data_IF_300470438885
#
_entry.id   IF_300470438885
#
_cell.length_a   1.000
_cell.length_b   1.000
_cell.length_c   1.000
_cell.angle_alpha   90.00
_cell.angle_beta   90.00
_cell.angle_gamma   90.00
#
_symmetry.space_group_name_H-M   'P 1'
#
loop_
_entity.id
_entity.type
_entity.pdbx_description
1 polymer ?
#
# COMPACT_ATOMS: atom_id res chain seq x y z
N UNK A 1 35.11 -6.63 9.00
CA UNK A 1 33.74 -6.22 8.55
C UNK A 1 34.33 -6.06 7.28
N UNK A 2 33.31 -6.93 5.83
CA UNK A 2 33.49 -6.51 4.65
C UNK A 2 32.64 -5.65 4.72
N UNK A 3 32.97 -4.32 4.01
CA UNK A 3 32.34 -3.28 2.93
C UNK A 3 31.03 -3.67 2.40
N UNK A 4 30.13 -3.67 3.14
CA UNK A 4 28.90 -3.54 2.12
C UNK A 4 28.79 -2.67 1.02
N UNK A 5 28.66 -2.87 -0.40
CA UNK A 5 28.97 -2.31 -1.51
C UNK A 5 27.36 -2.34 -1.80
N UNK A 6 26.58 -1.02 -1.85
CA UNK A 6 25.34 -1.06 -2.58
C UNK A 6 25.22 -1.44 -3.46
N UNK A 7 24.22 -2.59 -4.15
CA UNK A 7 24.04 -2.96 -5.37
C UNK A 7 23.70 -2.45 -6.49
N UNK A 8 24.81 -2.31 -7.09
CA UNK A 8 24.57 -1.43 -8.22
C UNK A 8 24.14 -1.84 -9.90
N UNK A 9 23.27 -1.86 -10.34
CA UNK A 9 22.75 -2.05 -11.59
C UNK A 9 23.68 -1.73 -12.80
N UNK A 10 24.07 -2.18 -13.57
CA UNK A 10 24.20 -2.35 -15.16
C UNK A 10 23.23 -1.50 -15.63
N UNK A 11 23.22 -0.28 -16.81
CA UNK A 11 22.27 0.23 -17.65
C UNK A 11 21.51 -1.04 -18.75
N UNK A 12 22.08 -2.01 -19.22
CA UNK A 12 21.54 -2.84 -19.49
C UNK A 12 20.92 -3.71 -18.65
N UNK A 13 21.04 -3.98 -17.31
CA UNK A 13 20.19 -4.53 -16.34
C UNK A 13 19.15 -4.00 -15.97
N UNK A 14 19.13 -2.63 -16.13
CA UNK A 14 18.39 -1.96 -15.72
C UNK A 14 17.09 -1.66 -16.51
N UNK A 15 17.72 -1.60 -17.92
CA UNK A 15 16.90 -1.65 -19.23
C UNK A 15 15.74 -3.08 -19.69
N UNK A 16 16.84 -3.94 -18.97
CA UNK A 16 15.61 -5.47 -19.33
C UNK A 16 15.03 -5.25 -18.20
N UNK A 17 15.17 -5.18 -16.81
CA UNK A 17 14.44 -4.99 -16.00
C UNK A 17 13.04 -4.39 -16.10
N UNK A 18 13.24 -3.14 -16.27
CA UNK A 18 11.71 -2.23 -16.48
C UNK A 18 11.01 -2.59 -17.99
N UNK A 19 11.85 -3.47 -18.84
CA UNK A 19 11.07 -4.01 -20.51
C UNK A 19 10.22 -5.30 -19.89
N UNK A 20 10.73 -5.74 -18.93
CA UNK A 20 10.61 -7.31 -18.58
C UNK A 20 9.34 -7.08 -17.83
N UNK A 21 9.20 -6.34 -16.51
CA UNK A 21 8.60 -5.47 -15.93
C UNK A 21 7.29 -5.09 -16.11
N UNK A 22 7.32 -4.94 -17.85
CA UNK A 22 6.36 -3.71 -18.33
C UNK A 22 6.60 -2.57 -17.87
N UNK A 23 7.33 -1.85 -17.30
CA UNK A 23 7.64 -0.87 -16.51
C UNK A 23 7.63 0.68 -17.55
N UNK A 24 8.42 0.27 -18.31
CA UNK A 24 9.32 1.63 -19.92
C UNK A 24 10.03 0.66 -20.77
N UNK A 25 9.59 0.97 -21.82
CA UNK A 25 10.68 0.63 -22.76
C UNK A 25 11.48 2.16 -23.19
N UNK A 26 12.59 1.80 -22.51
CA UNK A 26 13.77 2.74 -22.72
C UNK A 26 15.22 2.20 -23.70
N UNK A 27 15.79 2.58 -24.35
CA UNK A 27 16.81 2.93 -24.54
C UNK A 27 17.90 3.53 -23.82
N UNK A 28 19.46 2.73 -24.12
CA UNK A 28 20.61 2.72 -23.50
C UNK A 28 20.85 4.81 -24.13
N UNK A 29 20.46 5.43 -25.12
CA UNK A 29 20.53 7.00 -25.30
C UNK A 29 19.72 7.81 -24.35
N UNK A 30 18.73 6.63 -23.89
CA UNK A 30 17.70 7.64 -22.96
C UNK A 30 18.35 7.84 -21.42
N UNK A 31 18.44 6.97 -21.26
CA UNK A 31 19.89 6.84 -20.23
C UNK A 31 21.18 8.12 -19.65
N UNK A 32 21.38 8.17 -21.26
CA UNK A 32 22.81 8.51 -21.23
C UNK A 32 22.64 10.47 -21.54
N UNK A 33 21.23 10.75 -21.91
CA UNK A 33 20.83 12.15 -21.85
C UNK A 33 19.42 11.89 -20.96
N UNK A 34 19.21 12.32 -20.10
CA UNK A 34 18.00 12.01 -19.03
C UNK A 34 17.44 13.70 -19.54
N UNK A 35 16.21 13.29 -19.84
CA UNK A 35 15.69 14.81 -19.51
C UNK A 35 14.44 14.45 -18.97
N UNK A 36 14.15 15.72 -18.27
CA UNK A 36 13.38 16.34 -17.20
C UNK A 36 11.90 15.28 -17.57
N UNK A 37 11.18 15.64 -18.54
CA UNK A 37 10.09 14.88 -19.15
C UNK A 37 10.25 12.88 -19.45
N UNK A 38 10.90 12.68 -19.21
CA UNK A 38 11.65 11.21 -19.40
C UNK A 38 11.80 10.72 -17.85
N UNK A 39 12.85 11.29 -16.88
CA UNK A 39 12.66 10.86 -15.93
C UNK A 39 11.39 10.99 -15.20
N UNK A 40 11.06 12.25 -14.73
CA UNK A 40 9.92 12.15 -14.37
C UNK A 40 8.78 11.76 -14.21
N UNK A 41 8.41 10.90 -15.66
CA UNK A 41 7.31 10.20 -16.28
C UNK A 41 8.17 8.21 -15.76
N UNK A 42 8.98 8.35 -16.53
CA UNK A 42 9.90 6.71 -15.52
C UNK A 42 9.70 6.83 -14.03
N UNK A 43 10.04 7.50 -13.25
CA UNK A 43 10.06 7.69 -11.67
C UNK A 43 8.74 7.44 -11.84
N UNK A 44 7.62 7.89 -12.09
CA UNK A 44 6.57 7.91 -11.44
C UNK A 44 5.97 6.71 -12.32
N UNK A 45 6.37 5.87 -13.30
CA UNK A 45 5.65 4.17 -13.64
C UNK A 45 6.59 3.16 -12.34
N UNK A 46 7.96 3.65 -12.09
CA UNK A 46 8.56 3.00 -11.10
C UNK A 46 7.83 3.31 -9.58
N UNK A 47 7.16 3.97 -9.14
CA UNK A 47 6.45 4.25 -8.11
C UNK A 47 5.17 3.84 -7.99
N UNK A 48 4.30 3.73 -9.30
CA UNK A 48 3.10 3.21 -9.50
C UNK A 48 3.19 1.40 -9.19
N UNK A 49 4.20 0.97 -10.04
CA UNK A 49 4.94 -0.53 -10.03
C UNK A 49 5.06 -0.93 -8.86
N UNK A 50 5.72 0.12 -7.69
CA UNK A 50 5.99 0.15 -6.06
C UNK A 50 4.97 0.08 -5.88
N UNK A 51 3.65 0.26 -5.69
CA UNK A 51 2.40 0.64 -5.33
C UNK A 51 2.52 2.00 -4.34
N UNK A 52 3.36 2.63 -4.63
CA UNK A 52 3.99 4.06 -3.63
C UNK A 52 2.98 5.30 -4.57
N UNK A 53 2.56 4.68 -5.77
CA UNK A 53 1.78 6.15 -6.36
C UNK A 53 0.11 5.30 -7.01
N UNK A 54 -0.79 5.24 -6.81
CA UNK A 54 -1.93 5.12 -7.88
C UNK A 54 -1.90 5.54 -9.07
N UNK A 55 -2.54 4.84 -9.86
CA UNK A 55 -2.44 5.55 -11.01
C UNK A 55 -3.17 6.25 -10.86
N UNK A 56 -4.37 6.41 -10.34
CA UNK A 56 -5.45 7.87 -10.24
C UNK A 56 -4.50 9.00 -9.71
N UNK A 57 -3.45 9.32 -8.77
CA UNK A 57 -2.67 10.01 -8.23
C UNK A 57 -2.04 10.72 -9.44
N UNK A 58 -1.41 10.02 -10.73
CA UNK A 58 -1.06 10.53 -11.97
C UNK A 58 -1.29 12.15 -12.01
N UNK A 59 -0.64 13.58 -11.50
CA UNK A 59 -1.01 14.38 -11.76
C UNK A 59 -1.60 14.82 -10.40
N UNK A 60 -2.45 14.32 -9.90
CA UNK A 60 -3.32 15.01 -8.57
C UNK A 60 -2.52 15.06 -7.41
N UNK A 61 -2.70 16.54 -7.19
CA UNK A 61 -2.03 17.05 -5.20
C UNK A 61 -3.16 16.88 -4.54
N UNK A 62 -2.72 16.11 -3.24
CA UNK A 62 -3.35 16.30 -1.95
C UNK A 62 -4.27 17.28 -1.80
N UNK A 63 -5.80 17.45 -1.82
CA UNK A 63 -6.91 18.45 -1.55
C UNK A 63 -6.63 19.37 -0.42
N UNK A 64 -6.08 18.58 0.30
CA UNK A 64 -5.59 19.36 1.98
C UNK A 64 -4.68 20.28 1.80
N UNK A 65 -3.11 19.65 0.92
CA UNK A 65 -1.93 20.42 0.58
C UNK A 65 -2.49 21.60 -0.30
N UNK A 66 -3.55 21.42 -1.10
CA UNK A 66 -3.93 22.55 -1.95
C UNK A 66 -4.61 23.79 -1.15
N UNK A 67 -5.51 23.67 0.17
CA UNK A 67 -6.04 24.53 0.75
C UNK A 67 -4.69 25.68 1.50
N UNK A 68 -3.78 25.19 1.42
CA UNK A 68 -2.35 25.96 2.19
C UNK A 68 -2.05 26.43 0.75
N UNK A 69 -1.86 26.59 -0.25
CA UNK A 69 -1.02 27.50 -1.38
C UNK A 69 -1.69 28.45 -2.10
N UNK A 70 -0.90 30.00 -1.65
CA UNK A 70 -2.02 31.15 -1.84
C UNK A 70 -1.87 31.10 -3.30
N UNK A 71 -3.11 31.13 -4.46
CA UNK A 71 -3.06 31.09 -5.51
C UNK A 71 -2.78 29.37 -6.23
N UNK A 72 -3.68 28.44 -5.62
CA UNK A 72 -3.53 26.83 -5.91
C UNK A 72 -3.42 27.10 -8.07
N UNK A 73 -4.14 27.67 -8.60
CA UNK A 73 -4.16 27.70 -9.93
C UNK A 73 -2.60 28.12 -10.57
N UNK A 74 -1.79 28.91 -9.68
CA UNK A 74 -0.38 28.75 -10.78
C UNK A 74 0.66 27.92 -9.73
N UNK A 75 -0.10 26.78 -9.41
CA UNK A 75 1.29 25.65 -8.89
C UNK A 75 0.67 24.21 -9.42
N UNK A 76 -0.20 24.58 -10.95
CA UNK A 76 -0.99 23.18 -11.80
C UNK A 76 0.39 22.75 -12.04
N UNK A 77 1.80 23.46 -12.11
CA UNK A 77 2.59 22.26 -12.85
C UNK A 77 3.78 22.51 -11.85
N UNK A 78 3.59 22.61 -10.74
CA UNK A 78 4.88 23.07 -9.91
C UNK A 78 4.56 21.86 -8.65
N UNK A 79 3.62 21.70 -8.27
CA UNK A 79 3.06 20.89 -7.21
C UNK A 79 3.08 18.99 -7.68
N UNK A 80 2.58 18.83 -8.69
CA UNK A 80 2.76 17.44 -9.30
C UNK A 80 4.33 17.14 -9.31
N UNK A 81 4.97 18.20 -9.73
CA UNK A 81 6.39 17.99 -9.82
C UNK A 81 7.06 17.68 -8.31
N UNK A 82 7.00 18.86 -7.34
CA UNK A 82 7.35 18.78 -5.58
C UNK A 82 6.36 17.22 -5.33
N UNK A 83 5.47 16.82 -4.91
CA UNK A 83 4.65 15.56 -4.84
C UNK A 83 5.68 14.21 -5.42
N UNK A 84 5.82 14.76 -6.68
CA UNK A 84 6.60 13.24 -7.11
C UNK A 84 8.13 13.54 -6.55
N UNK A 85 8.69 14.45 -6.22
CA UNK A 85 9.98 15.01 -5.31
C UNK A 85 9.76 14.25 -4.47
N UNK A 86 8.95 14.87 -3.13
CA UNK A 86 8.84 14.05 -2.08
C UNK A 86 8.72 12.71 -1.93
N UNK A 87 7.40 11.78 -2.71
CA UNK A 87 7.51 10.69 -2.74
C UNK A 87 8.23 9.79 -3.29
N UNK A 88 9.28 10.19 -4.12
CA UNK A 88 10.66 9.69 -4.51
C UNK A 88 11.61 9.78 -3.46
N UNK A 89 11.77 11.25 -2.79
CA UNK A 89 12.65 10.86 -1.57
C UNK A 89 12.31 10.02 -0.30
N UNK A 90 11.01 9.76 -0.04
CA UNK A 90 11.16 9.22 0.78
C UNK A 90 10.77 7.45 0.66
N UNK A 91 10.63 7.19 -0.56
CA UNK A 91 10.72 5.81 -0.74
C UNK A 91 12.63 6.11 -1.22
N UNK A 92 13.24 6.74 -1.30
CA UNK A 92 14.76 6.32 -1.42
C UNK A 92 15.57 6.38 0.51
N UNK A 93 14.96 6.95 1.38
CA UNK A 93 14.83 7.07 2.79
C UNK A 93 14.52 5.77 3.06
N UNK A 94 13.45 5.13 2.72
CA UNK A 94 12.90 3.78 3.15
C UNK A 94 13.79 2.67 3.04
N UNK A 95 14.67 2.53 1.48
CA UNK A 95 15.01 1.96 0.85
C UNK A 95 16.85 2.23 1.54
N UNK A 96 17.16 2.95 2.47
CA UNK A 96 18.45 3.31 2.87
C UNK A 96 19.16 3.51 1.68
N UNK A 97 19.06 4.41 0.74
CA UNK A 97 19.75 4.53 -0.58
C UNK A 97 21.14 5.47 0.18
N UNK A 98 22.28 5.06 -0.18
CA UNK A 98 23.21 6.29 0.03
C UNK A 98 23.63 7.00 -0.40
N UNK A 99 23.05 7.32 -1.26
CA UNK A 99 22.51 8.96 -2.13
C UNK A 99 21.25 10.09 -1.98
N UNK A 100 22.00 10.98 -1.18
CA UNK A 100 20.73 11.51 -1.03
C UNK A 100 20.29 11.98 -2.62
N UNK A 101 18.90 12.29 -2.51
CA UNK A 101 18.12 12.43 -3.69
C UNK A 101 18.26 14.10 -3.55
N UNK A 102 18.69 14.95 -4.50
CA UNK A 102 18.01 16.48 -4.77
C UNK A 102 16.89 16.36 -5.49
N UNK A 103 16.08 18.11 -5.33
CA UNK A 103 15.36 18.21 -6.41
C UNK A 103 16.16 18.52 -8.06
N UNK A 104 16.85 19.06 -8.31
CA UNK A 104 17.76 19.34 -9.12
C UNK A 104 17.99 18.19 -9.83
N UNK A 105 17.86 16.62 -9.50
CA UNK A 105 18.13 15.81 -9.98
C UNK A 105 16.53 15.26 -10.23
N UNK A 106 15.80 15.77 -10.12
CA UNK A 106 14.53 15.50 -10.96
C UNK A 106 14.77 17.10 -11.98
N UNK A 107 14.74 17.73 -11.66
CA UNK A 107 15.14 18.78 -12.71
C UNK A 107 16.02 19.21 -13.97
N UNK A 108 16.92 18.20 -13.78
CA UNK A 108 18.20 18.66 -14.76
C UNK A 108 19.02 17.00 -14.02
N UNK A 109 18.38 16.27 -14.57
CA UNK A 109 18.89 14.50 -14.36
C UNK A 109 20.32 14.87 -15.11
N UNK A 110 21.16 13.77 -14.36
CA UNK A 110 22.47 13.46 -14.12
C UNK A 110 22.39 11.70 -14.61
N UNK A 111 23.48 11.56 -15.71
CA UNK A 111 22.73 10.12 -16.29
C UNK A 111 23.39 9.30 -15.12
N UNK A 112 24.47 9.45 -14.08
CA UNK A 112 24.96 8.38 -13.06
C UNK A 112 24.45 8.65 -12.00
N UNK A 113 23.73 10.24 -11.68
CA UNK A 113 22.77 9.54 -10.42
C UNK A 113 21.53 9.41 -10.66
N UNK A 114 20.83 9.03 -11.81
CA UNK A 114 19.82 8.51 -12.48
C UNK A 114 19.64 7.58 -12.83
N UNK A 115 20.98 6.65 -13.22
CA UNK A 115 21.10 4.93 -12.98
C UNK A 115 21.03 4.39 -11.88
N UNK A 116 21.62 5.20 -10.99
CA UNK A 116 21.81 4.96 -9.40
C UNK A 116 20.60 4.59 -8.75
N UNK A 117 19.62 6.20 -8.75
CA UNK A 117 18.46 6.05 -8.28
C UNK A 117 17.42 5.05 -8.55
N UNK A 118 17.48 4.74 -10.19
CA UNK A 118 16.40 3.53 -10.60
C UNK A 118 17.31 2.44 -10.48
N UNK A 119 18.18 1.77 -10.24
CA UNK A 119 19.00 0.56 -9.51
C UNK A 119 17.98 0.67 -8.39
N UNK A 120 18.59 1.76 -7.77
CA UNK A 120 17.74 1.35 -6.06
C UNK A 120 16.21 1.02 -5.93
N UNK A 121 15.59 1.67 -6.60
CA UNK A 121 14.02 1.72 -6.64
C UNK A 121 13.85 0.20 -7.20
N UNK A 122 14.61 -0.11 -8.01
CA UNK A 122 13.88 -1.83 -8.99
C UNK A 122 14.63 -2.29 -7.93
N UNK A 123 15.71 -2.54 -6.97
CA UNK A 123 16.48 -3.33 -6.10
C UNK A 123 15.35 -3.65 -5.45
N UNK A 124 14.32 -2.71 -4.95
CA UNK A 124 13.53 -2.46 -3.61
C UNK A 124 12.42 -2.99 -4.48
N UNK A 125 11.94 -3.20 -5.75
CA UNK A 125 10.71 -3.43 -6.39
C UNK A 125 10.98 -5.07 -6.16
N UNK A 126 12.10 -5.64 -6.59
CA UNK A 126 12.23 -6.71 -6.86
C UNK A 126 12.34 -7.55 -5.38
N UNK A 127 12.72 -7.11 -4.33
CA UNK A 127 12.62 -7.70 -3.22
C UNK A 127 11.13 -7.44 -2.72
N UNK A 128 9.96 -6.78 -3.03
CA UNK A 128 8.38 -6.85 -2.77
C UNK A 128 8.14 -7.74 -3.34
N UNK A 129 8.35 -8.16 -4.65
CA UNK A 129 7.55 -8.87 -5.57
C UNK A 129 8.32 -10.14 -5.87
N UNK A 130 9.30 -10.67 -4.73
CA UNK A 130 10.10 -12.06 -5.06
C UNK A 130 9.28 -13.68 -4.33
N UNK A 131 8.04 -12.59 -3.24
CA UNK A 131 7.24 -14.06 -3.28
C UNK A 131 6.15 -14.66 -3.91
N UNK A 132 5.95 -13.94 -4.85
CA UNK A 132 5.23 -14.32 -6.04
C UNK A 132 5.83 -14.72 -7.45
N UNK A 133 6.25 -15.95 -7.46
CA UNK A 133 6.08 -16.50 -8.76
C UNK A 133 7.00 -18.29 -9.08
N UNK A 134 5.55 -19.14 -8.50
CA UNK A 134 5.49 -20.50 -8.64
C UNK A 134 6.63 -21.22 -10.14
N UNK A 135 6.93 -20.92 -10.34
CA UNK A 135 7.42 -21.93 -11.19
C UNK A 135 9.32 -22.40 -11.39
N UNK A 136 9.52 -23.58 -11.28
CA UNK A 136 10.42 -24.20 -11.20
C UNK A 136 11.78 -24.15 -12.26
N UNK A 137 11.68 -22.95 -12.83
CA UNK A 137 12.94 -22.67 -13.91
C UNK A 137 13.89 -21.60 -12.98
N UNK A 138 13.39 -20.68 -12.77
CA UNK A 138 14.88 -19.07 -11.89
C UNK A 138 15.65 -19.48 -10.50
N UNK A 139 15.99 -20.95 -10.62
CA UNK A 139 16.54 -20.99 -8.78
C UNK A 139 18.16 -21.05 -8.92
N UNK A 140 18.89 -20.45 -10.01
CA UNK A 140 19.91 -20.13 -9.99
C UNK A 140 19.91 -18.78 -10.17
N UNK A 141 19.52 -17.95 -10.57
CA UNK A 141 19.47 -16.53 -10.76
C UNK A 141 19.04 -16.09 -9.40
N UNK A 142 17.97 -16.57 -8.70
CA UNK A 142 16.78 -16.36 -7.92
C UNK A 142 17.89 -16.63 -6.27
N UNK A 143 18.78 -17.31 -6.64
CA UNK A 143 19.64 -17.87 -5.56
C UNK A 143 20.97 -16.91 -5.27
N UNK A 144 21.21 -16.83 -6.70
CA UNK A 144 22.47 -15.57 -7.28
C UNK A 144 21.75 -14.53 -6.79
N UNK A 145 20.73 -13.78 -6.69
CA UNK A 145 20.10 -12.61 -6.37
C UNK A 145 19.95 -12.76 -4.79
N UNK A 146 19.34 -13.76 -4.28
CA UNK A 146 19.48 -13.60 -3.19
C UNK A 146 20.57 -13.78 -2.30
N UNK A 147 21.75 -14.58 -2.79
CA UNK A 147 23.03 -14.30 -1.96
C UNK A 147 23.60 -13.20 -2.22
N UNK A 148 23.32 -12.41 -2.67
CA UNK A 148 24.01 -10.58 -2.66
C UNK A 148 22.74 -9.71 -2.04
N UNK A 149 21.72 -10.27 -2.15
CA UNK A 149 20.17 -9.29 -1.54
C UNK A 149 19.84 -9.51 -0.32
N UNK A 150 19.84 -10.96 0.07
CA UNK A 150 19.42 -11.11 1.53
C UNK A 150 20.22 -10.38 3.13
N UNK A 151 21.27 -10.06 2.92
CA UNK A 151 21.72 -9.35 4.46
C UNK A 151 20.87 -8.34 4.59
N UNK A 152 20.17 -7.62 3.51
CA UNK A 152 18.56 -6.40 4.42
C UNK A 152 18.01 -7.00 4.69
N UNK A 153 17.80 -8.09 4.28
CA UNK A 153 16.26 -8.96 4.10
C UNK A 153 15.89 -9.80 5.88
N UNK A 154 17.11 -9.97 6.27
CA UNK A 154 17.43 -10.95 7.50
C UNK A 154 17.11 -10.37 8.60
N UNK A 155 17.76 -9.22 8.70
CA UNK A 155 17.36 -7.83 9.72
C UNK A 155 16.29 -7.73 10.12
N UNK A 156 15.54 -6.92 8.44
CA UNK A 156 14.57 -6.24 8.67
C UNK A 156 13.19 -7.38 8.80
N UNK A 157 13.27 -8.31 8.38
CA UNK A 157 12.28 -9.59 8.58
C UNK A 157 11.99 -9.81 10.11
N UNK A 158 13.32 -10.34 10.88
CA UNK A 158 13.00 -10.41 12.26
C UNK A 158 12.00 -9.49 13.19
N UNK A 159 12.77 -8.59 12.65
CA UNK A 159 11.86 -7.16 13.18
C UNK A 159 10.37 -6.94 13.18
N UNK A 160 10.30 -7.03 11.75
CA UNK A 160 9.07 -7.17 11.30
C UNK A 160 7.65 -8.77 11.82
N UNK A 161 8.38 -9.46 11.80
CA UNK A 161 8.10 -10.64 12.26
C UNK A 161 6.86 -11.05 13.53
N UNK A 162 7.50 -10.46 14.70
CA UNK A 162 6.46 -10.20 15.86
C UNK A 162 5.18 -9.46 15.32
N UNK A 163 5.46 -8.29 14.53
CA UNK A 163 4.37 -7.24 14.35
C UNK A 163 3.42 -8.15 13.24
N UNK A 164 3.78 -8.79 12.13
CA UNK A 164 3.09 -9.84 11.60
C UNK A 164 2.62 -11.08 12.64
N UNK A 165 3.02 -11.38 13.19
CA UNK A 165 2.24 -12.23 14.25
C UNK A 165 1.45 -12.05 15.07
N UNK A 166 1.67 -10.74 15.48
CA UNK A 166 0.79 -9.81 16.03
C UNK A 166 -0.44 -9.20 15.49
N UNK A 167 -0.32 -8.85 14.21
CA UNK A 167 -1.23 -8.54 13.68
C UNK A 167 -2.47 -9.73 13.04
N UNK A 168 -1.82 -11.20 12.92
CA UNK A 168 -2.45 -11.93 12.72
C UNK A 168 -3.43 -12.88 13.41
N UNK A 169 -3.19 -12.20 14.46
CA UNK A 169 -3.79 -12.52 15.87
C UNK A 169 -4.72 -11.83 16.35
N UNK A 170 -4.59 -10.41 15.69
CA UNK A 170 -5.30 -9.74 15.58
C UNK A 170 -6.78 -9.79 14.89
N UNK A 171 -6.19 -10.24 13.61
CA UNK A 171 -7.54 -10.45 12.40
C UNK A 171 -8.09 -11.51 13.11
N UNK A 172 -7.65 -12.71 13.56
CA UNK A 172 -8.34 -13.80 14.04
C UNK A 172 -9.28 -13.38 15.25
N UNK A 173 -8.93 -12.90 15.84
CA UNK A 173 -9.47 -12.10 17.41
C UNK A 173 -11.11 -11.39 16.55
N UNK A 174 -10.59 -10.45 15.79
CA UNK A 174 -11.36 -10.02 14.89
C UNK A 174 -12.96 -11.06 14.02
N UNK A 175 -12.33 -11.55 13.46
CA UNK A 175 -12.97 -12.17 12.96
C UNK A 175 -14.37 -13.11 13.77
N UNK A 176 -13.51 -13.83 15.24
CA UNK A 176 -14.12 -14.24 16.36
C UNK A 176 -15.40 -13.12 16.58
N UNK A 177 -15.13 -12.15 17.05
CA UNK A 177 -16.22 -11.21 17.71
C UNK A 177 -17.18 -10.84 16.19
N UNK A 178 -16.65 -10.68 15.05
CA UNK A 178 -17.94 -10.82 13.93
C UNK A 178 -18.69 -11.77 13.68
N UNK A 179 -18.29 -13.19 14.24
CA UNK A 179 -18.96 -14.16 13.98
C UNK A 179 -19.64 -14.19 15.67
N UNK A 180 -19.72 -13.83 16.52
CA UNK A 180 -19.94 -13.66 18.01
C UNK A 180 -21.87 -12.32 17.40
N UNK A 181 -20.85 -11.66 17.11
CA UNK A 181 -21.71 -10.22 16.83
C UNK A 181 -23.00 -10.91 15.57
N UNK A 182 -22.46 -11.45 15.00
CA UNK A 182 -23.59 -11.78 13.86
C UNK A 182 -24.61 -13.37 14.31
N UNK A 183 -24.17 -13.89 15.67
CA UNK A 183 -24.57 -14.71 16.11
C UNK A 183 -25.85 -14.09 17.42
N UNK A 184 -25.49 -13.28 18.20
CA UNK A 184 -26.02 -12.54 18.54
C UNK A 184 -27.16 -11.37 17.98
N UNK A 185 -26.91 -11.16 17.09
CA UNK A 185 -27.96 -10.75 15.95
C UNK A 185 -28.85 -11.50 15.18
N UNK A 186 -28.89 -12.82 14.92
CA UNK A 186 -29.58 -13.60 15.00
C UNK A 186 -30.47 -14.02 16.20
N UNK A 187 -29.69 -14.19 17.43
CA UNK A 187 -30.63 -14.04 18.15
C UNK A 187 -31.85 -13.11 18.82
N UNK A 188 -31.64 -12.05 18.85
CA UNK A 188 -31.85 -11.10 18.71
C UNK A 188 -33.57 -10.66 17.80
N UNK A 189 -32.83 -11.42 16.40
CA UNK A 189 -34.16 -11.29 15.88
C UNK A 189 -35.54 -12.40 15.72
N UNK A 190 -34.63 -13.60 16.02
CA UNK A 190 -35.41 -14.70 16.50
C UNK A 190 -36.26 -14.36 17.73
N UNK A 191 -35.91 -13.54 19.00
CA UNK A 191 -36.52 -13.00 20.02
C UNK A 191 -37.96 -12.11 19.23
N UNK A 192 -37.11 -11.11 18.60
CA UNK A 192 -38.17 -10.07 18.18
C UNK A 192 -39.46 -10.26 17.40
N UNK A 193 -38.81 -11.54 16.86
CA UNK A 193 -40.28 -11.81 15.46
C UNK A 193 -41.34 -13.18 16.89
N UNK A 194 -40.68 -13.82 18.04
CA UNK A 194 -41.51 -14.18 18.69
C UNK A 194 -42.16 -13.02 19.48
N UNK A 195 -41.86 -12.03 20.02
CA UNK A 195 -42.62 -11.06 20.72
C UNK A 195 -43.86 -10.76 19.31
N UNK A 196 -43.52 -10.42 18.53
CA UNK A 196 -44.67 -10.09 17.09
C UNK A 196 -45.75 -10.96 17.30
N UNK A 197 -45.08 -12.02 16.93
CA UNK A 197 -46.17 -13.24 17.37
C UNK A 197 -47.26 -13.38 18.50
N UNK A 198 -46.68 -13.15 19.34
CA UNK A 198 -47.37 -13.64 21.04
C UNK A 198 -47.92 -11.86 21.27
N UNK A 199 -47.68 -10.86 20.63
CA UNK A 199 -48.09 -9.41 20.94
C UNK A 199 -49.53 -9.57 21.00
N UNK A 200 -50.65 -10.03 19.54
CA UNK A 200 -51.94 -10.19 19.49
C UNK A 200 -52.60 -10.87 20.53
N UNK A 201 -51.49 -11.77 21.21
CA UNK A 201 -52.86 -12.78 22.38
C UNK A 201 -52.60 -11.54 23.22
N UNK A 202 -51.59 -10.94 24.03
CA UNK A 202 -51.25 -9.88 24.94
C UNK A 202 -52.40 -8.58 24.55
N UNK A 203 -52.59 -8.08 23.73
CA UNK A 203 -53.17 -7.21 23.08
C UNK A 203 -54.87 -7.46 23.68
N UNK A 204 -55.39 -9.11 23.07
CA UNK A 204 -56.78 -9.71 23.84
C UNK A 204 -56.91 -10.16 25.31
N UNK A 205 -55.94 -10.33 25.74
CA UNK A 205 -56.17 -10.64 26.85
C UNK A 205 -55.75 -9.11 27.87
N UNK A 206 -55.19 -8.24 27.29
CA UNK A 206 -55.19 -6.70 28.05
C UNK A 206 -57.18 -6.27 27.73
N UNK A 207 -57.28 -6.10 26.53
CA UNK A 207 -58.85 -5.97 26.49
C UNK A 207 -59.93 -6.96 26.91
N UNK A 208 -59.70 -8.26 27.04
CA UNK A 208 -60.03 -8.77 28.35
C UNK A 208 -60.65 -8.38 29.77
N UNK A 209 -59.18 -8.15 29.80
CA UNK A 209 -58.90 -7.34 31.42
C UNK A 209 -59.46 -6.11 31.51
N UNK A 210 -59.52 -5.22 30.90
CA UNK A 210 -60.41 -4.19 30.77
C UNK A 210 -61.71 -4.03 31.18
N UNK A 211 -62.01 -4.81 30.23
CA UNK A 211 -63.76 -5.60 30.44
C UNK A 211 -64.31 -6.25 31.11
N UNK A 212 -63.41 -6.22 32.03
CA UNK A 212 -64.00 -7.21 33.53
C UNK A 212 -64.50 -6.56 34.66
N UNK A 213 -65.75 -6.17 35.00
CA UNK A 213 -66.32 -5.22 36.30
C UNK A 213 -65.10 -4.94 37.47
N UNK A 214 -65.22 -3.88 38.01
CA UNK A 214 -64.41 -3.77 39.07
C UNK A 214 -64.17 -4.44 40.57
N UNK A 215 -65.61 -5.13 40.24
CA UNK A 215 -65.74 -6.04 41.47
C UNK A 215 -65.15 -7.38 41.32
N UNK A 216 -63.84 -7.86 40.62
CA UNK A 216 -63.14 -8.67 41.31
C UNK A 216 -61.84 -8.62 40.76
N UNK A 217 -61.44 -7.57 41.09
CA UNK A 217 -59.98 -6.87 40.52
C UNK A 217 -59.00 -6.98 42.32
N UNK A 218 -59.51 -7.06 43.31
CA UNK A 218 -59.02 -7.01 44.71
C UNK A 218 -59.17 -8.41 45.36
N UNK A 219 -59.38 -9.55 45.02
CA UNK A 219 -59.19 -10.36 45.55
C UNK A 219 -57.38 -11.45 45.09
#
# INVERSE_FOLDING_TARGET
>A
MSAYEYPNFSRSDIITVLTEANIASLKDADLRNPTFDSVSDLYTRILIYLDVLSEEDKGQVDFEALEQLENPDHHTTSAPVMNLYVKLKDTLEMVECPLNINFKDLLRPDSSRTEFFIGALLNFGLHKYAPFESSFVLNLLSLILCIFFVPIRDSKMELIRPLTEELTLLDEQRRQWEAKIAQLNAEIAEFDEACERDLPFVQELERYRRTQPEDIRTQ
#
